data_IF_056989355136
#
_entry.id   IF_056989355136
#
_cell.length_a   1.000
_cell.length_b   1.000
_cell.length_c   1.000
_cell.angle_alpha   90.00
_cell.angle_beta   90.00
_cell.angle_gamma   90.00
#
_symmetry.space_group_name_H-M   'P 1'
#
loop_
_entity.id
_entity.type
_entity.pdbx_description
1 polymer ?
#
# COMPACT_ATOMS: atom_id res chain seq x y z
N UNK A 1 10.44 -28.83 -28.71
CA UNK A 1 10.96 -27.02 -29.07
C UNK A 1 10.37 -25.90 -28.60
N UNK A 2 10.89 -25.34 -27.43
CA UNK A 2 10.75 -23.77 -26.99
C UNK A 2 10.73 -23.20 -27.83
N UNK A 3 9.90 -22.16 -28.69
CA UNK A 3 9.56 -21.21 -29.40
C UNK A 3 10.84 -20.16 -28.48
N UNK A 4 11.63 -19.39 -29.25
CA UNK A 4 11.92 -18.72 -28.66
C UNK A 4 11.64 -17.21 -29.12
N UNK A 5 10.13 -16.73 -28.81
CA UNK A 5 9.87 -15.69 -28.95
C UNK A 5 10.49 -14.92 -27.33
N UNK A 6 11.29 -14.34 -27.17
CA UNK A 6 11.65 -13.46 -26.18
C UNK A 6 10.21 -13.16 -25.76
N UNK A 7 10.21 -13.88 -24.05
CA UNK A 7 8.47 -13.45 -23.60
C UNK A 7 8.46 -12.05 -23.77
N UNK A 8 7.68 -11.03 -24.17
CA UNK A 8 8.02 -9.55 -24.22
C UNK A 8 7.92 -9.16 -22.65
N UNK A 9 6.87 -9.64 -22.00
CA UNK A 9 6.32 -9.88 -20.55
C UNK A 9 7.66 -9.94 -19.71
N UNK A 10 8.37 -11.01 -19.80
CA UNK A 10 9.49 -11.20 -19.01
C UNK A 10 10.79 -9.78 -19.16
N UNK A 11 10.29 -8.77 -20.22
CA UNK A 11 10.99 -7.53 -20.05
C UNK A 11 9.71 -6.40 -19.38
N UNK A 12 9.23 -6.47 -18.91
CA UNK A 12 7.84 -5.63 -18.12
C UNK A 12 8.45 -4.89 -16.33
N UNK A 13 8.83 -4.11 -16.63
CA UNK A 13 9.28 -3.26 -15.27
C UNK A 13 8.62 -2.29 -14.66
N UNK A 14 7.69 -2.29 -15.52
CA UNK A 14 6.47 -1.36 -14.30
C UNK A 14 4.84 -1.69 -15.30
N UNK A 15 4.02 -1.82 -13.90
CA UNK A 15 2.71 -2.10 -14.86
C UNK A 15 1.48 -1.66 -13.91
N UNK A 16 0.19 -1.40 -14.26
CA UNK A 16 -1.16 -0.66 -13.61
C UNK A 16 -2.09 -1.99 -13.93
N UNK A 17 -2.28 -2.21 -12.35
CA UNK A 17 -3.64 -3.15 -12.71
C UNK A 17 -4.74 -2.73 -12.12
N UNK A 18 -6.01 -2.96 -12.85
CA UNK A 18 -7.37 -2.28 -12.90
C UNK A 18 -7.88 -3.30 -13.82
N UNK A 19 -8.04 -4.50 -12.91
CA UNK A 19 -9.15 -5.37 -14.43
C UNK A 19 -10.39 -6.39 -13.92
N UNK A 20 -10.77 -5.86 -12.68
CA UNK A 20 -11.55 -5.80 -11.91
C UNK A 20 -12.72 -4.93 -11.58
N UNK A 21 -13.77 -5.17 -11.74
CA UNK A 21 -15.19 -3.81 -11.46
C UNK A 21 -14.79 -3.40 -10.19
N UNK A 22 -15.51 -2.35 -10.01
CA UNK A 22 -14.92 -1.48 -8.28
C UNK A 22 -15.79 -2.72 -7.22
N UNK A 23 -16.61 -2.88 -7.68
CA UNK A 23 -17.50 -3.92 -6.54
C UNK A 23 -17.35 -5.84 -6.71
N UNK A 24 -16.45 -5.97 -7.88
CA UNK A 24 -16.57 -7.48 -7.96
C UNK A 24 -15.42 -7.98 -8.09
N UNK A 25 -14.72 -8.54 -6.81
CA UNK A 25 -13.35 -9.45 -7.01
C UNK A 25 -14.21 -11.04 -7.29
N UNK A 26 -14.56 -11.72 -7.25
CA UNK A 26 -15.31 -12.97 -7.19
C UNK A 26 -15.29 -13.34 -8.42
N UNK A 27 -14.28 -13.19 -9.95
CA UNK A 27 -14.14 -13.47 -10.89
C UNK A 27 -13.12 -14.49 -11.18
N UNK A 28 -12.86 -15.97 -11.44
CA UNK A 28 -12.06 -16.68 -11.53
C UNK A 28 -10.85 -16.58 -12.47
N UNK A 29 -12.02 -16.38 -13.53
CA UNK A 29 -10.91 -16.02 -15.22
C UNK A 29 -9.93 -15.02 -14.56
N UNK A 30 -10.46 -13.72 -14.65
CA UNK A 30 -9.71 -12.77 -14.22
C UNK A 30 -8.80 -12.96 -13.48
N UNK A 31 -9.08 -13.61 -12.40
CA UNK A 31 -7.96 -14.03 -11.23
C UNK A 31 -6.45 -14.86 -11.24
N UNK A 32 -6.94 -15.35 -12.68
CA UNK A 32 -6.06 -16.84 -13.45
C UNK A 32 -5.02 -15.67 -14.63
N UNK A 33 -6.19 -14.94 -14.93
CA UNK A 33 -5.55 -13.53 -16.19
C UNK A 33 -4.28 -12.74 -15.01
N UNK A 34 -4.79 -12.39 -14.39
CA UNK A 34 -3.54 -11.58 -13.12
C UNK A 34 -2.55 -12.45 -12.82
N UNK A 35 -2.85 -14.08 -12.79
CA UNK A 35 -1.68 -14.77 -12.29
C UNK A 35 -0.68 -14.80 -13.24
N UNK A 36 -1.06 -15.55 -14.34
CA UNK A 36 -0.39 -15.66 -15.48
C UNK A 36 0.21 -14.23 -15.72
N UNK A 37 -0.34 -13.71 -15.67
CA UNK A 37 0.72 -12.14 -16.47
C UNK A 37 1.62 -11.92 -15.36
N UNK A 38 1.23 -11.94 -14.39
CA UNK A 38 2.52 -11.72 -12.84
C UNK A 38 4.05 -12.97 -12.71
N UNK A 39 3.25 -14.07 -12.98
CA UNK A 39 3.92 -15.66 -13.69
C UNK A 39 5.23 -15.27 -14.34
N UNK A 40 4.71 -13.93 -15.68
CA UNK A 40 5.84 -14.04 -16.62
C UNK A 40 6.54 -12.65 -16.46
N UNK A 41 5.88 -11.89 -15.80
CA UNK A 41 7.00 -10.44 -15.30
C UNK A 41 7.28 -10.55 -13.88
N UNK A 42 7.41 -11.86 -12.89
CA UNK A 42 7.90 -11.85 -11.63
C UNK A 42 9.17 -11.16 -11.29
N UNK A 43 10.06 -11.55 -12.14
CA UNK A 43 11.91 -11.60 -12.15
C UNK A 43 12.19 -10.15 -12.52
N UNK A 44 10.92 -9.88 -13.74
CA UNK A 44 11.83 -7.99 -14.26
C UNK A 44 10.51 -7.06 -13.70
N UNK A 45 9.32 -7.11 -13.08
CA UNK A 45 8.80 -6.37 -12.42
C UNK A 45 9.61 -5.40 -11.20
N UNK A 46 9.62 -4.41 -11.57
CA UNK A 46 10.37 -3.37 -10.01
C UNK A 46 9.19 -2.51 -9.72
N UNK A 47 7.98 -2.36 -10.45
CA UNK A 47 7.10 -1.20 -10.31
C UNK A 47 5.77 -1.40 -10.47
N UNK A 48 4.44 -1.84 -9.11
CA UNK A 48 3.88 -1.80 -9.43
C UNK A 48 2.27 -1.24 -8.73
N UNK A 49 1.52 -0.81 -9.60
CA UNK A 49 0.52 -0.11 -8.91
C UNK A 49 -1.04 -0.95 -9.42
N UNK A 50 -1.80 -1.48 -8.51
CA UNK A 50 -2.85 -1.94 -8.35
C UNK A 50 -4.33 -1.20 -7.77
N UNK A 51 -5.23 -0.95 -8.83
CA UNK A 51 -6.42 -0.14 -7.92
C UNK A 51 -7.67 -2.04 -8.36
N UNK A 52 -7.54 -2.50 -7.31
CA UNK A 52 -8.40 -3.73 -7.23
C UNK A 52 -9.10 -3.88 -6.04
N UNK A 53 -10.27 -4.02 -6.09
CA UNK A 53 -11.02 -4.09 -4.51
C UNK A 53 -11.10 -5.14 -3.75
N UNK A 54 -9.77 -6.02 -3.33
CA UNK A 54 -9.45 -7.10 -2.44
C UNK A 54 -10.96 -6.97 -1.39
N UNK A 55 -10.75 -6.55 -0.71
CA UNK A 55 -12.01 -6.22 0.05
C UNK A 55 -13.45 -6.27 -0.38
N UNK A 56 -13.36 -6.11 -1.26
CA UNK A 56 -15.06 -6.82 -1.96
C UNK A 56 -15.33 -8.29 -2.12
N UNK A 57 -14.24 -9.08 -1.21
CA UNK A 57 -14.38 -10.70 -1.12
C UNK A 57 -13.72 -11.10 0.10
N UNK A 58 -14.49 -11.78 1.08
CA UNK A 58 -14.35 -12.12 2.17
C UNK A 58 -13.50 -13.53 2.00
N UNK A 59 -12.78 -14.08 2.77
CA UNK A 59 -12.22 -15.72 3.03
C UNK A 59 -13.64 -16.30 3.14
N UNK A 60 -14.68 -16.20 4.04
CA UNK A 60 -15.99 -16.66 3.80
C UNK A 60 -16.89 -17.24 2.66
N UNK A 61 -16.78 -15.83 1.88
CA UNK A 61 -17.58 -15.90 0.48
C UNK A 61 -16.29 -16.16 -1.10
N UNK A 62 -15.55 -16.67 -0.53
CA UNK A 62 -14.41 -16.77 -1.82
C UNK A 62 -14.93 -18.37 -2.07
N UNK A 63 -15.89 -19.02 -2.81
CA UNK A 63 -16.54 -19.90 -3.40
C UNK A 63 -15.88 -20.35 -4.56
N UNK A 64 -15.03 -19.64 -5.19
CA UNK A 64 -14.44 -19.92 -6.24
C UNK A 64 -12.82 -20.01 -6.22
N UNK A 65 -12.11 -19.80 -4.85
CA UNK A 65 -11.16 -19.85 -4.66
C UNK A 65 -10.03 -18.65 -5.02
N UNK A 66 -10.48 -17.61 -5.66
CA UNK A 66 -9.89 -16.56 -6.19
C UNK A 66 -9.21 -16.18 -5.41
N UNK A 67 -8.95 -15.92 -3.95
CA UNK A 67 -8.36 -15.12 -3.27
C UNK A 67 -7.24 -16.09 -2.91
N UNK A 68 -6.98 -17.19 -3.21
CA UNK A 68 -5.77 -18.22 -3.24
C UNK A 68 -5.08 -18.16 -4.55
N UNK A 69 -6.11 -17.77 -5.89
CA UNK A 69 -4.88 -17.36 -7.03
C UNK A 69 -4.48 -16.37 -6.99
N UNK A 70 -4.98 -15.28 -6.36
CA UNK A 70 -4.53 -14.00 -6.46
C UNK A 70 -2.98 -13.95 -5.26
N UNK A 71 -3.45 -14.36 -3.78
CA UNK A 71 -2.20 -14.53 -3.15
C UNK A 71 -0.99 -15.24 -3.62
N UNK A 72 -1.20 -16.20 -4.46
CA UNK A 72 -0.06 -17.00 -5.18
C UNK A 72 0.67 -16.10 -6.35
N UNK A 73 -0.19 -15.30 -7.00
CA UNK A 73 -0.08 -14.61 -8.00
C UNK A 73 1.25 -13.35 -6.99
N UNK A 74 0.52 -12.90 -6.06
CA UNK A 74 1.28 -11.73 -5.35
C UNK A 74 2.52 -12.18 -4.73
N UNK A 75 2.20 -13.27 -4.37
CA UNK A 75 3.49 -13.83 -3.36
C UNK A 75 4.93 -13.73 -3.62
N UNK A 76 4.80 -14.18 -5.35
CA UNK A 76 5.92 -14.37 -6.09
C UNK A 76 6.85 -13.14 -6.59
N UNK A 77 6.48 -11.96 -6.27
CA UNK A 77 6.87 -10.64 -6.27
C UNK A 77 8.30 -10.19 -5.71
N UNK A 78 9.00 -11.06 -5.44
CA UNK A 78 10.12 -10.96 -4.53
C UNK A 78 10.77 -9.58 -5.02
N UNK A 79 10.98 -9.19 -6.41
CA UNK A 79 11.68 -8.30 -6.96
C UNK A 79 11.18 -6.89 -6.90
N UNK A 80 10.03 -6.65 -6.81
CA UNK A 80 9.40 -5.23 -6.42
C UNK A 80 10.05 -4.42 -5.44
N UNK A 81 10.33 -3.31 -6.13
CA UNK A 81 10.70 -1.78 -5.47
C UNK A 81 9.72 -1.53 -5.23
N UNK A 82 8.72 -1.14 -5.82
CA UNK A 82 7.76 0.00 -5.44
C UNK A 82 6.40 -0.73 -5.93
N UNK A 83 5.40 -0.04 -4.90
CA UNK A 83 4.40 -1.26 -4.78
C UNK A 83 3.21 0.09 -4.63
N UNK A 84 2.21 0.10 -5.04
CA UNK A 84 0.94 1.28 -4.14
C UNK A 84 -0.69 0.04 -4.88
N UNK A 85 -1.22 0.00 -3.70
CA UNK A 85 -2.01 -0.14 -3.22
C UNK A 85 -3.68 0.66 -3.19
N UNK A 86 -4.17 1.17 -4.42
CA UNK A 86 -5.01 2.38 -4.69
C UNK A 86 -6.21 2.30 -3.64
N UNK A 87 -6.79 1.26 -3.55
CA UNK A 87 -8.42 0.82 -2.59
C UNK A 87 -8.28 0.15 -1.85
N UNK A 88 -6.99 -0.78 -1.11
CA UNK A 88 -6.95 -0.95 -0.23
C UNK A 88 -5.25 -1.29 0.47
N UNK A 89 -4.76 -2.46 1.57
CA UNK A 89 -3.93 -2.33 1.81
C UNK A 89 -3.25 -4.04 1.36
N UNK A 90 -3.79 -4.56 0.65
CA UNK A 90 -3.60 -5.74 -0.01
C UNK A 90 -4.50 -7.02 0.53
N UNK A 91 -5.62 -6.98 1.11
CA UNK A 91 -6.04 -7.76 2.03
C UNK A 91 -6.65 -9.19 1.48
N UNK A 92 -5.53 -9.82 1.58
CA UNK A 92 -5.68 -11.41 0.56
C UNK A 92 -5.79 -12.25 1.23
N UNK A 93 -5.66 -12.59 2.80
CA UNK A 93 -6.13 -13.18 3.77
C UNK A 93 -6.96 -14.07 3.77
N UNK A 94 -6.18 -15.61 3.65
CA UNK A 94 -7.05 -16.99 3.59
C UNK A 94 -7.88 -17.24 4.29
N UNK A 95 -7.73 -17.01 5.85
CA UNK A 95 -8.55 -17.28 6.63
C UNK A 95 -8.79 -16.14 7.55
N UNK A 96 -9.84 -15.52 7.99
CA UNK A 96 -10.24 -14.37 8.92
C UNK A 96 -9.73 -14.89 10.10
N UNK A 97 -9.74 -15.82 11.07
CA UNK A 97 -9.20 -16.50 11.73
C UNK A 97 -7.52 -16.70 12.06
N UNK A 98 -6.97 -16.34 11.39
CA UNK A 98 -5.30 -16.60 11.45
C UNK A 98 -4.69 -15.30 10.54
N UNK A 99 -4.43 -14.23 11.75
CA UNK A 99 -3.46 -12.97 11.15
C UNK A 99 -2.39 -13.41 10.55
N UNK A 100 -2.72 -13.94 9.10
CA UNK A 100 -1.58 -13.88 7.93
C UNK A 100 -0.89 -12.58 7.57
N UNK A 101 0.33 -12.62 7.82
CA UNK A 101 1.54 -11.70 7.67
C UNK A 101 0.91 -11.25 5.90
N UNK A 102 0.80 -9.59 6.19
CA UNK A 102 0.67 -9.41 4.72
C UNK A 102 1.49 -9.66 3.42
N UNK A 103 1.31 -10.30 2.20
CA UNK A 103 2.08 -10.64 1.39
C UNK A 103 3.06 -9.48 1.02
N UNK A 104 3.16 -8.12 0.82
CA UNK A 104 3.59 -7.13 -0.01
C UNK A 104 5.24 -7.83 1.72
N UNK A 105 4.90 -8.10 2.86
CA UNK A 105 6.62 -8.14 3.67
C UNK A 105 7.68 -9.05 3.32
N UNK A 106 7.19 -9.95 2.27
CA UNK A 106 7.80 -10.93 1.75
C UNK A 106 8.68 -10.88 0.87
N UNK A 107 8.45 -9.05 0.04
CA UNK A 107 9.18 -8.73 -1.65
C UNK A 107 10.31 -7.91 -0.50
N UNK A 108 11.35 -8.81 -0.44
CA UNK A 108 12.53 -8.10 -0.13
C UNK A 108 13.21 -7.15 -0.39
N UNK A 109 12.80 -6.79 -2.03
CA UNK A 109 13.63 -5.40 -2.65
C UNK A 109 12.55 -4.70 -2.46
N UNK A 110 11.65 -4.50 -1.68
CA UNK A 110 10.38 -3.19 -1.50
C UNK A 110 11.44 -1.89 -0.87
N UNK A 111 11.30 -0.98 -1.56
CA UNK A 111 11.79 -0.04 -1.08
C UNK A 111 10.49 1.26 -1.25
N UNK A 112 9.65 1.49 -1.91
CA UNK A 112 7.86 2.13 -1.41
C UNK A 112 7.15 1.52 -1.47
N UNK A 113 6.27 1.67 -0.52
CA UNK A 113 5.19 1.18 -0.36
C UNK A 113 4.12 2.05 0.25
N UNK A 114 3.14 1.81 -0.47
CA UNK A 114 1.89 3.09 -0.42
C UNK A 114 0.25 2.11 -0.38
N UNK A 115 0.04 2.20 0.63
CA UNK A 115 -1.83 1.54 0.78
C UNK A 115 -2.77 2.47 1.44
N UNK A 116 -3.82 1.75 0.99
CA UNK A 116 -4.93 2.22 1.36
C UNK A 116 -6.16 2.28 2.92
N UNK A 117 -6.07 2.78 3.41
CA UNK A 117 -6.81 2.29 4.69
C UNK A 117 -6.46 1.50 5.79
N UNK A 118 -5.17 1.09 5.88
CA UNK A 118 -4.68 0.31 7.14
C UNK A 118 -4.50 0.70 8.42
N UNK A 119 -4.73 0.10 9.10
CA UNK A 119 -5.01 -0.28 10.66
C UNK A 119 -3.64 0.19 11.01
N UNK A 120 -3.41 1.71 11.60
CA UNK A 120 -2.40 1.94 12.49
C UNK A 120 -1.88 1.51 13.61
N UNK A 121 -2.70 0.99 14.35
CA UNK A 121 -2.83 0.28 15.85
C UNK A 121 -2.33 -1.35 15.63
N UNK A 122 -2.15 -2.01 14.44
CA UNK A 122 -1.87 -3.36 14.31
C UNK A 122 -0.31 -3.31 14.39
N UNK A 123 -0.04 -4.30 15.30
CA UNK A 123 1.32 -4.46 15.25
C UNK A 123 1.81 -5.81 14.85
N UNK A 124 1.07 -6.25 14.04
CA UNK A 124 2.33 -6.71 12.86
C UNK A 124 2.35 -6.31 11.51
N UNK A 125 1.26 -4.90 11.34
CA UNK A 125 1.33 -4.15 10.06
C UNK A 125 2.88 -3.39 10.58
N UNK A 126 3.05 -3.20 11.19
CA UNK A 126 4.61 -2.11 11.94
C UNK A 126 6.01 -3.15 11.79
N UNK A 127 5.43 -4.57 12.70
CA UNK A 127 6.48 -5.66 12.94
C UNK A 127 6.95 -6.06 10.40
N UNK A 128 5.66 -6.02 10.31
CA UNK A 128 5.89 -6.28 8.76
C UNK A 128 6.35 -5.27 7.96
N UNK A 129 6.68 -3.73 8.28
CA UNK A 129 7.43 -2.89 7.42
C UNK A 129 8.86 -2.64 8.19
N UNK A 130 8.73 -3.23 9.39
CA UNK A 130 10.10 -2.98 9.63
C UNK A 130 11.11 -4.20 9.93
N UNK A 131 10.19 -5.22 9.25
CA UNK A 131 11.06 -6.66 8.46
C UNK A 131 11.49 -6.00 7.33
N UNK A 132 11.21 -5.26 6.50
CA UNK A 132 11.95 -4.94 4.75
C UNK A 132 12.83 -4.23 5.13
N UNK A 133 13.91 -4.95 4.58
CA UNK A 133 15.21 -4.09 5.16
C UNK A 133 15.92 -2.49 4.16
N UNK A 134 14.93 -2.50 3.17
CA UNK A 134 15.19 -1.83 2.01
C UNK A 134 14.37 -0.25 1.88
N UNK A 135 13.12 -1.18 2.83
CA UNK A 135 11.73 0.19 2.50
C UNK A 135 12.41 1.34 3.27
N UNK A 136 12.17 2.38 1.96
CA UNK A 136 12.63 4.24 2.65
C UNK A 136 11.24 4.81 2.81
N UNK A 137 10.18 4.49 2.28
CA UNK A 137 8.91 5.68 1.99
C UNK A 137 7.89 4.56 2.20
N UNK A 138 6.82 5.37 2.84
CA UNK A 138 5.82 4.37 2.97
C UNK A 138 4.38 5.09 2.85
N UNK A 139 3.21 5.35 1.75
CA UNK A 139 2.44 6.46 2.18
C UNK A 139 1.27 5.23 2.41
N UNK A 140 0.49 5.98 3.59
CA UNK A 140 -0.79 5.78 3.92
C UNK A 140 -2.01 6.55 3.60
N UNK A 141 -2.63 6.54 3.21
CA UNK A 141 -3.69 6.82 2.60
C UNK A 141 -4.82 6.49 3.40
N UNK A 142 -5.57 7.38 3.75
CA UNK A 142 -6.99 7.03 4.54
C UNK A 142 -6.91 5.87 5.44
N UNK A 143 -5.69 6.21 6.76
CA UNK A 143 -5.31 4.70 7.01
C UNK A 143 -6.02 5.43 8.65
N UNK A 144 -6.40 3.94 9.64
CA UNK A 144 -7.38 3.95 10.36
C UNK A 144 -6.08 4.32 11.79
N UNK A 145 -7.37 4.67 12.62
CA UNK A 145 -6.38 4.46 14.21
C UNK A 145 -5.10 6.43 14.47
N UNK A 146 -5.52 6.85 13.51
CA UNK A 146 -4.14 7.76 13.48
C UNK A 146 -4.26 8.83 14.67
N UNK A 147 -5.61 9.07 15.77
CA UNK A 147 -5.57 9.67 16.59
C UNK A 147 -5.02 8.69 17.71
N UNK A 148 -4.71 7.70 18.22
CA UNK A 148 -3.79 6.23 18.68
C UNK A 148 -3.26 6.31 18.58
N UNK A 149 -2.34 5.99 17.35
CA UNK A 149 -1.02 5.63 16.85
C UNK A 149 -0.16 6.85 17.20
N UNK A 150 0.91 6.39 17.40
CA UNK A 150 1.97 7.42 17.44
C UNK A 150 3.16 6.67 16.82
N UNK A 151 3.31 6.95 15.44
CA UNK A 151 3.96 6.60 14.06
C UNK A 151 5.71 6.48 14.78
N UNK A 152 5.93 7.30 15.49
CA UNK A 152 7.76 7.73 15.64
C UNK A 152 8.18 6.35 16.36
N UNK A 153 7.01 6.56 17.38
CA UNK A 153 7.30 5.20 19.05
C UNK A 153 7.11 3.87 18.18
N UNK A 154 6.07 3.49 17.31
CA UNK A 154 5.84 2.25 16.34
C UNK A 154 6.72 1.45 15.56
N UNK A 155 7.44 2.96 14.87
CA UNK A 155 8.90 2.20 13.87
C UNK A 155 9.89 2.29 15.11
N UNK A 156 10.27 3.52 16.14
CA UNK A 156 11.37 3.39 16.27
C UNK A 156 11.41 1.84 18.05
N UNK A 157 10.12 1.53 17.98
CA UNK A 157 10.45 0.37 18.94
C UNK A 157 10.95 -0.73 18.39
N UNK A 158 11.20 -0.85 17.18
CA UNK A 158 11.28 -1.79 15.99
C UNK A 158 12.70 -2.00 15.79
N UNK A 159 12.94 -0.50 15.13
CA UNK A 159 14.11 -0.99 14.30
C UNK A 159 14.39 0.69 14.26
N UNK A 160 16.04 1.25 14.08
CA UNK A 160 16.45 2.60 14.22
C UNK A 160 16.74 3.26 12.56
N UNK A 161 16.24 2.65 12.00
CA UNK A 161 16.39 2.54 10.21
C UNK A 161 15.95 4.12 10.17
N UNK A 162 16.66 5.08 8.93
CA UNK A 162 15.45 6.03 8.34
C UNK A 162 14.37 5.81 7.81
N UNK A 163 13.14 6.57 8.29
CA UNK A 163 11.79 6.41 7.56
C UNK A 163 11.13 7.72 7.21
N UNK A 164 10.82 7.71 6.01
CA UNK A 164 9.52 8.89 5.82
C UNK A 164 8.26 7.74 5.37
N UNK A 165 7.39 8.67 6.14
CA UNK A 165 5.69 8.07 6.32
C UNK A 165 4.95 9.56 5.80
N UNK A 166 4.37 9.23 5.20
CA UNK A 166 3.40 10.27 4.39
C UNK A 166 1.99 9.63 4.53
N UNK A 167 1.19 10.87 5.51
CA UNK A 167 -0.03 10.25 5.84
C UNK A 167 -1.19 10.97 4.39
N UNK A 168 -1.92 10.42 3.85
CA UNK A 168 -2.55 11.26 2.98
C UNK A 168 -4.07 11.01 3.13
N UNK A 169 -4.93 12.27 3.39
CA UNK A 169 -6.05 12.49 3.66
C UNK A 169 -7.03 13.84 3.01
N UNK A 170 -8.02 14.07 3.52
CA UNK A 170 -9.27 15.01 2.76
C UNK A 170 -8.48 15.81 3.75
N UNK A 171 -9.04 17.34 4.33
CA UNK A 171 -8.43 18.46 5.26
C UNK A 171 -9.07 17.99 6.91
N UNK A 172 -10.61 17.47 6.68
CA UNK A 172 -11.36 17.16 7.51
C UNK A 172 -10.48 15.52 8.50
N UNK A 173 -10.08 15.00 7.64
CA UNK A 173 -9.88 13.53 7.94
C UNK A 173 -8.31 13.33 8.25
N UNK A 174 -7.70 14.66 8.25
CA UNK A 174 -6.60 14.55 9.19
C UNK A 174 -6.86 14.58 10.71
N UNK A 175 -6.86 13.48 11.25
CA UNK A 175 -6.98 13.46 12.94
C UNK A 175 -5.73 14.16 13.39
N UNK A 176 -5.46 15.08 13.76
CA UNK A 176 -4.65 16.04 14.47
C UNK A 176 -3.91 14.82 14.81
N UNK A 177 -2.71 14.44 14.93
CA UNK A 177 -1.79 13.38 16.00
C UNK A 177 -1.24 14.44 16.92
N UNK A 178 -2.12 14.85 17.56
CA UNK A 178 -2.09 15.76 19.13
C UNK A 178 -1.29 14.43 19.92
N UNK A 179 0.28 14.58 20.21
CA UNK A 179 0.77 14.33 21.44
C UNK A 179 2.32 14.82 21.06
N UNK A 180 2.84 15.78 20.87
CA UNK A 180 3.66 16.07 20.75
C UNK A 180 5.15 16.36 21.95
N UNK A 181 5.97 14.94 21.42
CA UNK A 181 7.02 14.58 22.41
C UNK A 181 7.83 14.77 21.17
N UNK A 182 7.97 14.51 19.67
CA UNK A 182 8.49 13.67 18.89
C UNK A 182 9.91 13.83 18.85
N UNK A 183 10.86 15.36 19.42
CA UNK A 183 12.06 15.63 19.70
C UNK A 183 12.93 14.34 20.79
N UNK A 184 12.20 14.34 22.00
CA UNK A 184 12.29 13.72 22.70
C UNK A 184 12.64 12.15 22.44
N UNK A 185 11.20 11.71 21.67
CA UNK A 185 11.14 10.30 21.13
C UNK A 185 11.90 10.19 19.88
N UNK A 186 12.45 11.12 19.14
CA UNK A 186 13.32 10.58 17.90
C UNK A 186 14.13 11.80 17.77
N UNK A 187 15.11 12.06 18.76
CA UNK A 187 15.97 13.03 18.94
C UNK A 187 17.26 13.08 17.67
N UNK A 188 17.13 11.49 16.68
CA UNK A 188 17.85 11.86 15.77
C UNK A 188 17.40 11.95 14.29
N UNK A 189 16.26 12.42 14.87
CA UNK A 189 14.78 12.52 13.20
C UNK A 189 14.88 12.01 12.23
N UNK A 190 15.28 10.26 12.98
CA UNK A 190 15.32 9.19 12.08
C UNK A 190 14.05 8.80 11.21
N UNK A 191 12.72 9.25 11.61
CA UNK A 191 11.22 9.13 11.36
C UNK A 191 10.82 10.13 10.83
N UNK A 192 10.69 11.04 8.92
CA UNK A 192 9.71 11.85 8.86
C UNK A 192 8.94 11.51 8.27
N UNK A 193 7.30 12.17 9.51
CA UNK A 193 6.62 12.40 9.46
C UNK A 193 5.75 13.75 8.60
N UNK A 194 5.01 13.01 7.26
CA UNK A 194 4.62 14.13 7.04
C UNK A 194 3.22 13.90 6.48
N UNK A 195 2.43 14.91 5.92
CA UNK A 195 1.33 14.62 5.86
C UNK A 195 0.71 15.53 4.23
N UNK A 196 -0.31 15.17 3.56
CA UNK A 196 -0.74 15.39 2.23
C UNK A 196 -2.38 15.90 2.47
N UNK A 197 -2.64 16.96 2.08
CA UNK A 197 -4.08 17.19 2.41
C UNK A 197 -4.79 17.01 0.81
N UNK A 198 -5.67 16.52 0.64
CA UNK A 198 -6.72 16.17 -0.65
C UNK A 198 -7.13 17.13 -0.85
N UNK A 199 -7.06 18.11 -1.96
CA UNK A 199 -8.22 18.75 -1.99
C UNK A 199 -9.97 18.75 -2.63
N UNK A 200 -10.59 18.96 -1.67
CA UNK A 200 -12.25 19.67 -1.78
C UNK A 200 -12.87 20.16 -2.35
N UNK A 201 -13.62 20.10 -3.50
CA UNK A 201 -14.38 21.45 -4.04
C UNK A 201 -15.05 21.78 -2.48
N UNK A 202 -15.48 23.37 -3.28
CA UNK A 202 -16.37 24.11 -2.33
C UNK A 202 -17.45 23.89 -1.99
N UNK A 203 -18.19 23.03 -3.07
CA UNK A 203 -19.55 22.16 -2.58
C UNK A 203 -19.44 21.09 -2.01
N UNK A 204 -18.41 20.35 -1.91
CA UNK A 204 -18.79 19.53 -0.66
C UNK A 204 -19.61 18.15 -0.74
N UNK A 205 -19.71 17.79 -2.04
CA UNK A 205 -20.82 16.69 -2.36
C UNK A 205 -19.85 15.19 -2.62
N UNK A 206 -18.49 15.72 -3.09
CA UNK A 206 -17.50 14.45 -3.54
C UNK A 206 -16.86 13.73 -2.17
N UNK A 207 -17.31 12.23 -2.75
CA UNK A 207 -17.08 11.62 -1.74
C UNK A 207 -15.13 11.41 -1.11
N UNK A 208 -14.59 11.51 0.59
CA UNK A 208 -13.32 11.54 0.73
C UNK A 208 -12.45 10.46 0.60
N UNK A 209 -13.65 8.89 0.31
CA UNK A 209 -13.04 7.75 -0.26
C UNK A 209 -12.37 7.59 -1.40
N UNK A 210 -13.35 8.52 -2.52
CA UNK A 210 -13.02 8.44 -4.24
C UNK A 210 -12.20 9.50 -4.31
N UNK A 211 -11.83 10.58 -3.37
CA UNK A 211 -10.80 11.71 -3.82
C UNK A 211 -10.23 11.45 -3.48
N UNK A 212 -9.57 10.44 -2.58
CA UNK A 212 -8.39 9.98 -1.98
C UNK A 212 -7.36 8.87 -2.65
N UNK A 213 -8.52 7.67 -3.35
CA UNK A 213 -8.33 6.86 -4.44
C UNK A 213 -8.21 7.34 -5.55
N UNK A 214 -8.33 8.18 -6.13
CA UNK A 214 -8.56 9.23 -7.28
C UNK A 214 -7.06 9.89 -7.58
N UNK A 215 -6.67 10.54 -5.82
CA UNK A 215 -5.75 11.08 -6.13
C UNK A 215 -4.27 10.21 -5.77
N UNK A 216 -4.35 8.92 -5.26
CA UNK A 216 -3.33 7.90 -5.14
C UNK A 216 -2.90 7.32 -6.43
N UNK A 217 -4.01 6.98 -7.49
CA UNK A 217 -4.30 6.45 -8.72
C UNK A 217 -3.38 7.37 -9.58
N UNK A 218 -3.77 8.55 -9.40
CA UNK A 218 -3.53 9.43 -10.92
C UNK A 218 -1.82 9.84 -10.62
N UNK A 219 -1.33 10.17 -8.75
CA UNK A 219 0.12 10.49 -8.58
C UNK A 219 0.78 9.23 -9.40
N UNK A 220 0.36 7.95 -8.52
CA UNK A 220 0.76 6.62 -9.11
C UNK A 220 0.97 6.46 -10.69
N UNK A 221 0.06 6.43 -11.37
CA UNK A 221 0.46 6.42 -12.65
C UNK A 221 0.83 7.31 -13.67
N UNK A 222 1.13 8.94 -12.70
CA UNK A 222 2.25 9.80 -13.93
C UNK A 222 3.47 9.80 -12.68
N UNK A 223 3.41 8.65 -11.84
CA UNK A 223 5.37 8.81 -11.29
C UNK A 223 5.68 9.89 -10.36
N UNK A 224 4.53 11.19 -10.27
CA UNK A 224 4.44 12.00 -9.07
C UNK A 224 4.19 11.77 -7.26
N UNK A 225 3.73 10.57 -7.03
CA UNK A 225 3.70 9.93 -6.32
C UNK A 225 4.72 10.07 -5.17
N UNK A 226 5.85 9.50 -4.80
CA UNK A 226 7.37 9.45 -4.24
C UNK A 226 7.12 10.92 -3.89
N UNK A 227 7.07 11.93 -5.42
CA UNK A 227 7.70 13.33 -4.55
C UNK A 227 7.17 14.20 -5.22
N UNK A 228 5.68 14.00 -4.19
CA UNK A 228 4.58 14.65 -4.01
C UNK A 228 4.45 15.76 -3.28
N UNK A 229 3.99 17.36 -3.13
CA UNK A 229 4.33 17.95 -1.76
C UNK A 229 3.67 18.01 -0.67
N UNK A 230 4.30 16.77 0.08
CA UNK A 230 4.17 16.65 1.77
C UNK A 230 4.82 17.49 2.45
N UNK A 231 4.10 18.17 3.55
CA UNK A 231 4.09 19.17 4.17
C UNK A 231 4.29 18.19 5.63
N UNK A 232 5.59 18.55 6.45
CA UNK A 232 6.30 17.89 7.58
C UNK A 232 4.77 18.34 8.77
N UNK A 233 4.54 17.20 9.13
CA UNK A 233 3.07 17.33 10.09
C UNK A 233 3.80 18.30 11.68
N UNK A 234 3.18 19.44 11.35
CA UNK A 234 3.77 20.29 12.74
C UNK A 234 2.99 20.63 13.76
N UNK A 235 3.18 20.97 14.85
CA UNK A 235 2.62 21.05 16.14
C UNK A 235 2.12 22.73 15.53
N UNK A 236 0.92 22.62 15.92
CA UNK A 236 0.12 23.75 16.01
C UNK A 236 0.96 24.86 17.30
N UNK A 237 1.63 25.86 16.80
CA UNK A 237 1.90 27.08 18.04
C UNK A 237 1.33 27.25 18.74
#
# INVERSE_FOLDING_TARGET
>A
MPNPRSDILSNITSTYLAPFDDFNLDDLPTAIWVRELLCHCCGSLRRLVVDVPFRALYPEDDHLGVRNVLHDAFAQLSSLEEFVCVRDELYLDLNTSLSEPPIWSTWSALRKLALYNVDTESTQFWDSLAGLEHLDTVILTRADSLGSCNPKLAWLTRTHRPIKLIFVNVERDHTYMFKPVWKQQDPKNLVDVMSVDVGTAFYGDESPIELCQDWIKQNAIWGKLWACNAKPMRQPG
#
